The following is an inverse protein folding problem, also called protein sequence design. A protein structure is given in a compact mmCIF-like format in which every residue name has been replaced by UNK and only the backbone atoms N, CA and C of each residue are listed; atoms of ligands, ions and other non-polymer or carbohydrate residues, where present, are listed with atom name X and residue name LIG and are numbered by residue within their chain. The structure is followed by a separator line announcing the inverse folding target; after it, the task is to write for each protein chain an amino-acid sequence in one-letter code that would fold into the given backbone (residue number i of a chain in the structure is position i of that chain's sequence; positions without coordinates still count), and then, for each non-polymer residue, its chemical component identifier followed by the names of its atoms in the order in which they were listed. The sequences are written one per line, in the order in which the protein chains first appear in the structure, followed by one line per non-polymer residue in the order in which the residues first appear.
data_IF_885691146749
#
_entry.id   IF_885691146749
#
_cell.length_a   1.000
_cell.length_b   1.000
_cell.length_c   1.000
_cell.angle_alpha   90.00
_cell.angle_beta   90.00
_cell.angle_gamma   90.00
#
_symmetry.space_group_name_H-M   'P 1'
#
loop_
_entity.id
_entity.type
_entity.pdbx_description
1 polymer ?
#
# COMPACT_ATOMS: atom_id res chain seq x y z
N UNK A 1 23.86 -14.52 29.36
CA UNK A 1 22.48 -14.52 30.12
C UNK A 1 22.02 -13.07 30.51
N UNK A 2 21.78 -13.10 31.44
CA UNK A 2 21.18 -11.88 32.09
C UNK A 2 21.90 -11.05 32.61
N UNK A 3 22.49 -11.12 33.55
CA UNK A 3 24.20 -10.78 33.96
C UNK A 3 25.20 -10.13 33.09
N UNK A 4 24.99 -10.98 31.79
CA UNK A 4 26.11 -10.65 30.80
C UNK A 4 25.53 -8.73 29.94
N UNK A 5 24.30 -9.59 29.84
CA UNK A 5 23.21 -8.17 29.25
C UNK A 5 23.16 -7.07 30.21
N UNK A 6 23.10 -6.94 31.91
CA UNK A 6 23.47 -5.62 32.58
C UNK A 6 24.93 -5.31 32.02
N UNK A 7 25.83 -5.98 32.10
CA UNK A 7 27.35 -5.37 31.42
C UNK A 7 27.55 -4.47 30.76
N UNK A 8 26.26 -4.98 29.46
CA UNK A 8 26.81 -3.95 28.34
C UNK A 8 26.32 -1.98 28.77
N UNK A 9 25.71 -2.30 29.86
CA UNK A 9 25.36 -0.85 30.56
C UNK A 9 23.88 -0.24 29.79
N UNK A 10 23.07 -0.52 28.87
CA UNK A 10 22.44 -0.53 28.40
C UNK A 10 20.92 -0.13 29.41
N UNK A 11 21.00 0.01 30.65
CA UNK A 11 20.06 -0.40 31.18
C UNK A 11 19.07 -1.98 31.43
N UNK A 12 18.42 -2.08 31.99
CA UNK A 12 17.99 -3.24 32.56
C UNK A 12 17.41 -4.26 32.01
N UNK A 13 17.80 -5.46 31.44
CA UNK A 13 17.40 -6.33 30.50
C UNK A 13 15.95 -6.74 30.68
N UNK A 14 15.21 -7.48 29.78
CA UNK A 14 14.15 -7.93 29.68
C UNK A 14 14.31 -9.27 29.62
N UNK A 15 14.34 -10.73 29.81
CA UNK A 15 14.24 -11.30 29.57
C UNK A 15 12.98 -12.44 28.71
N UNK A 16 13.09 -12.26 27.46
CA UNK A 16 11.95 -12.91 26.72
C UNK A 16 12.15 -14.58 26.31
N UNK A 17 11.33 -15.30 26.10
CA UNK A 17 11.43 -16.67 25.23
C UNK A 17 10.50 -16.25 24.31
N UNK A 18 10.85 -16.49 23.06
CA UNK A 18 9.67 -16.12 21.74
C UNK A 18 9.20 -17.20 21.00
N UNK A 19 9.85 -18.48 21.67
CA UNK A 19 9.12 -19.60 22.04
C UNK A 19 7.98 -20.11 22.48
N UNK A 20 8.12 -20.01 23.69
CA UNK A 20 7.02 -19.94 25.30
C UNK A 20 6.05 -18.73 25.34
N UNK A 21 6.59 -17.28 24.63
CA UNK A 21 5.61 -16.52 25.05
C UNK A 21 6.38 -15.50 26.81
N UNK A 22 7.02 -16.09 27.18
CA UNK A 22 7.77 -15.73 28.38
C UNK A 22 8.29 -14.25 28.20
N UNK A 23 8.10 -13.53 29.21
CA UNK A 23 8.52 -12.29 29.29
C UNK A 23 7.91 -10.73 28.03
N UNK A 24 7.01 -11.50 27.80
CA UNK A 24 6.34 -10.45 26.33
C UNK A 24 5.32 -9.17 27.00
N UNK A 25 5.00 -9.55 28.24
CA UNK A 25 4.55 -8.96 28.98
C UNK A 25 5.64 -7.40 29.84
N UNK A 26 6.62 -8.01 29.97
CA UNK A 26 7.73 -7.07 30.69
C UNK A 26 8.08 -6.19 29.54
N UNK A 27 8.44 -7.19 28.11
CA UNK A 27 9.01 -6.66 27.12
C UNK A 27 8.41 -5.17 26.54
N UNK A 28 6.32 -5.36 26.67
CA UNK A 28 5.38 -4.62 26.49
C UNK A 28 5.85 -3.68 27.33
N UNK A 29 5.63 -3.44 28.39
CA UNK A 29 5.60 -2.64 29.49
C UNK A 29 7.18 -1.57 29.71
N UNK A 30 8.61 -2.52 29.21
CA UNK A 30 9.51 -1.86 29.01
C UNK A 30 9.45 -0.65 28.05
N UNK A 31 9.10 -1.29 26.73
CA UNK A 31 8.40 -0.31 25.14
C UNK A 31 7.44 0.84 25.88
N UNK A 32 6.26 0.76 26.40
CA UNK A 32 5.52 1.25 27.01
C UNK A 32 6.27 2.96 27.66
N UNK A 33 7.42 2.39 28.82
CA UNK A 33 7.73 3.31 29.28
C UNK A 33 8.97 4.08 28.29
N UNK A 34 9.43 2.89 27.52
CA UNK A 34 10.76 4.22 26.74
C UNK A 34 10.23 4.69 25.95
N UNK A 35 8.78 4.23 25.37
CA UNK A 35 8.08 5.68 24.65
C UNK A 35 7.41 6.91 25.18
N UNK A 36 7.44 6.62 26.55
CA UNK A 36 6.97 7.75 26.69
C UNK A 36 8.00 9.09 27.19
N UNK A 37 8.99 8.54 26.64
CA UNK A 37 10.00 9.78 27.21
C UNK A 37 10.39 10.06 25.25
N UNK A 38 9.94 9.15 24.46
CA UNK A 38 10.28 9.44 23.13
C UNK A 38 8.66 9.89 23.02
N UNK A 39 8.59 11.46 22.92
CA UNK A 39 7.89 12.58 22.20
C UNK A 39 8.64 12.33 21.23
N UNK A 40 8.13 11.42 20.48
CA UNK A 40 7.83 12.02 18.89
C UNK A 40 6.94 12.55 18.94
N UNK A 41 7.52 14.21 18.36
CA UNK A 41 6.67 15.36 18.10
C UNK A 41 6.51 14.50 16.52
N UNK A 42 5.25 14.25 15.89
CA UNK A 42 4.53 13.76 14.53
C UNK A 42 5.15 15.16 14.05
N UNK A 43 6.58 15.37 13.78
CA UNK A 43 6.80 16.44 12.92
C UNK A 43 5.65 16.80 12.10
N UNK A 44 5.01 16.93 11.64
CA UNK A 44 3.73 17.41 10.50
C UNK A 44 4.86 17.24 9.86
N UNK A 45 5.41 17.06 9.50
CA UNK A 45 6.66 17.51 7.99
C UNK A 45 5.37 17.80 6.94
N UNK A 46 5.16 19.07 6.54
CA UNK A 46 4.28 19.54 5.96
C UNK A 46 4.24 18.80 4.17
N UNK A 47 5.06 18.41 4.19
CA UNK A 47 5.82 17.81 2.64
C UNK A 47 6.24 15.76 2.78
N UNK A 48 5.98 15.31 3.84
CA UNK A 48 5.73 14.18 3.73
C UNK A 48 4.89 13.01 3.01
N UNK A 49 6.00 12.30 1.89
CA UNK A 49 5.00 11.98 1.05
C UNK A 49 3.97 10.39 1.01
N UNK A 50 2.93 10.69 0.44
CA UNK A 50 1.77 9.47 0.65
C UNK A 50 2.24 8.52 -0.12
N UNK A 51 2.63 7.27 0.84
CA UNK A 51 3.59 6.45 0.58
C UNK A 51 1.99 5.15 -0.16
N UNK A 52 2.35 5.03 -1.72
CA UNK A 52 1.24 4.13 -2.27
C UNK A 52 2.15 2.87 -2.33
N UNK A 53 1.39 1.43 -1.99
CA UNK A 53 1.22 0.46 -2.73
C UNK A 53 0.74 -0.27 -3.72
N UNK A 54 1.37 -0.87 -4.86
CA UNK A 54 0.10 -1.94 -5.63
C UNK A 54 0.31 -3.20 -5.33
N UNK A 55 -0.69 -3.40 -5.22
CA UNK A 55 -0.62 -5.26 -4.98
C UNK A 55 -1.96 -5.70 -6.22
N UNK A 56 -2.24 -6.66 -5.82
CA UNK A 56 -3.15 -8.15 -6.67
C UNK A 56 -2.88 -9.30 -7.56
N UNK A 57 -3.22 -9.87 -8.36
CA UNK A 57 -3.04 -11.00 -8.63
C UNK A 57 -2.31 -11.18 -9.97
N UNK A 58 -1.37 -11.85 -9.85
CA UNK A 58 -0.60 -11.90 -11.20
C UNK A 58 -1.67 -11.61 -12.77
N UNK A 59 -1.15 -11.20 -13.76
CA UNK A 59 -1.86 -10.43 -14.74
C UNK A 59 -3.27 -9.87 -14.69
N UNK A 60 -3.31 -9.46 -13.27
CA UNK A 60 -4.37 -7.97 -13.30
C UNK A 60 -4.15 -6.44 -13.73
N UNK A 61 -2.96 -6.54 -14.08
CA UNK A 61 -1.99 -5.64 -14.57
C UNK A 61 -1.37 -3.91 -14.19
N UNK A 62 -1.06 -4.68 -13.17
CA UNK A 62 -0.03 -3.71 -11.69
C UNK A 62 0.70 -3.18 -12.67
N UNK A 63 1.77 -4.09 -13.45
CA UNK A 63 2.91 -4.07 -14.18
C UNK A 63 2.37 -2.48 -15.06
N UNK A 64 1.54 -2.83 -15.67
CA UNK A 64 1.00 -2.16 -16.65
C UNK A 64 1.07 -0.53 -16.42
N UNK A 65 -0.42 -0.73 -14.90
CA UNK A 65 -0.51 0.83 -14.09
C UNK A 65 0.80 1.22 -14.02
N UNK A 66 1.59 0.97 -13.46
CA UNK A 66 2.97 0.90 -12.49
C UNK A 66 3.33 1.82 -13.83
N UNK A 67 3.81 1.09 -15.18
CA UNK A 67 4.34 2.06 -15.91
C UNK A 67 3.56 2.84 -16.62
N UNK A 68 2.08 2.87 -16.56
CA UNK A 68 1.27 4.33 -17.18
C UNK A 68 2.01 5.27 -16.27
N UNK A 69 1.78 5.08 -14.71
CA UNK A 69 1.80 6.52 -13.96
C UNK A 69 2.97 6.95 -13.97
N UNK A 70 4.34 6.15 -14.20
CA UNK A 70 5.74 6.38 -14.54
C UNK A 70 5.87 7.19 -15.83
N UNK A 71 5.32 6.70 -16.68
CA UNK A 71 6.01 6.93 -18.00
C UNK A 71 4.73 8.63 -18.85
N UNK A 72 3.45 8.78 -17.88
CA UNK A 72 2.63 9.71 -17.76
C UNK A 72 3.27 11.14 -17.21
N UNK A 73 3.64 11.95 -18.32
CA UNK A 73 4.72 13.05 -17.87
C UNK A 73 3.39 14.39 -17.90
N UNK A 74 2.01 14.59 -17.34
CA UNK A 74 1.20 14.26 -16.80
C UNK A 74 0.84 14.58 -15.58
N UNK A 75 1.46 13.38 -15.49
CA UNK A 75 1.39 13.06 -13.45
C UNK A 75 2.82 13.32 -12.94
N UNK A 76 4.12 13.63 -13.63
CA UNK A 76 4.77 14.10 -13.01
C UNK A 76 5.49 15.18 -13.05
N UNK A 77 5.09 16.24 -12.30
CA UNK A 77 4.56 17.71 -11.54
C UNK A 77 4.91 18.15 -11.18
N UNK A 78 6.96 18.42 -10.89
CA UNK A 78 7.79 18.86 -10.66
C UNK A 78 9.44 18.77 -10.87
N UNK A 79 9.90 19.65 -10.80
CA UNK A 79 11.76 19.98 -10.85
C UNK A 79 12.23 19.01 -11.14
N UNK A 80 12.00 17.97 -9.50
CA UNK A 80 13.33 16.13 -9.73
C UNK A 80 12.37 15.17 -9.45
N UNK A 81 11.76 14.81 -10.48
CA UNK A 81 11.56 13.52 -10.48
C UNK A 81 13.09 12.97 -10.53
N UNK A 82 13.19 12.42 -9.71
CA UNK A 82 14.35 11.97 -8.62
C UNK A 82 14.23 10.09 -9.14
N UNK A 83 14.08 9.99 -10.55
CA UNK A 83 14.85 8.15 -10.48
C UNK A 83 15.91 8.28 -9.63
N UNK A 84 15.99 8.10 -8.34
CA UNK A 84 17.59 7.49 -7.80
C UNK A 84 17.63 5.89 -8.00
N UNK A 85 18.79 5.95 -8.89
CA UNK A 85 18.92 4.58 -9.33
C UNK A 85 19.14 3.46 -8.46
N UNK A 86 19.06 3.38 -6.90
CA UNK A 86 19.47 2.76 -5.95
C UNK A 86 18.47 2.57 -4.95
N UNK A 87 17.26 3.40 -5.07
CA UNK A 87 15.60 3.03 -4.54
C UNK A 87 14.67 2.74 -5.08
N UNK A 88 14.13 1.04 -4.42
CA UNK A 88 12.85 0.78 -4.69
C UNK A 88 11.57 1.68 -4.95
N UNK A 89 11.69 2.74 -5.01
CA UNK A 89 10.69 4.00 -4.75
C UNK A 89 10.47 4.86 -6.04
N UNK A 90 9.45 5.22 -6.38
CA UNK A 90 9.63 6.45 -7.49
C UNK A 90 8.35 7.39 -6.92
N UNK A 91 9.44 8.71 -6.54
CA UNK A 91 8.78 9.75 -6.14
C UNK A 91 8.12 10.96 -7.24
N UNK A 92 7.33 11.51 -7.08
CA UNK A 92 6.42 12.42 -7.24
C UNK A 92 5.25 13.61 -6.88
N UNK A 93 4.96 14.55 -7.63
CA UNK A 93 3.85 15.46 -7.32
C UNK A 93 3.01 15.44 -7.90
N UNK A 94 1.77 15.51 -7.01
CA UNK A 94 0.07 15.68 -7.94
C UNK A 94 -0.51 16.48 -6.97
N UNK A 95 -1.03 17.85 -7.51
CA UNK A 95 -1.93 18.79 -6.75
C UNK A 95 -1.00 19.06 -5.60
N UNK A 96 0.01 19.54 -5.84
CA UNK A 96 1.06 19.86 -4.49
C UNK A 96 1.16 19.40 -3.45
N UNK A 97 0.67 17.50 -3.69
CA UNK A 97 1.00 16.59 -2.39
C UNK A 97 2.11 15.86 -2.87
N UNK A 98 3.13 15.94 -2.04
CA UNK A 98 4.01 14.79 -2.46
C UNK A 98 3.79 13.10 -2.55
N UNK A 99 3.90 12.54 -3.68
CA UNK A 99 3.75 10.80 -3.32
C UNK A 99 4.63 10.05 -3.87
N UNK A 100 4.95 8.49 -3.00
CA UNK A 100 6.11 7.95 -3.32
C UNK A 100 5.09 6.36 -3.81
N UNK A 101 5.70 5.95 -4.53
CA UNK A 101 4.64 4.98 -5.18
C UNK A 101 6.30 3.37 -4.66
N UNK A 102 6.18 2.92 -3.83
CA UNK A 102 6.77 1.93 -3.13
C UNK A 102 7.20 0.54 -3.41
N UNK A 103 8.11 -0.20 -3.15
CA UNK A 103 8.69 -1.46 -3.82
C UNK A 103 8.32 -1.76 -5.65
N UNK A 104 8.83 -0.87 -6.51
CA UNK A 104 8.64 -0.58 -7.78
C UNK A 104 10.04 -1.69 -8.62
N UNK A 105 11.16 -1.54 -7.46
CA UNK A 105 11.96 -2.73 -7.88
C UNK A 105 11.72 -4.00 -8.23
N UNK A 106 11.33 -4.49 -7.69
CA UNK A 106 10.90 -6.10 -7.67
C UNK A 106 9.63 -6.19 -8.87
N UNK A 107 9.07 -5.13 -9.42
CA UNK A 107 8.21 -5.23 -10.56
C UNK A 107 8.87 -4.50 -11.62
N UNK A 108 9.69 -3.91 -11.57
CA UNK A 108 10.56 -3.23 -12.77
C UNK A 108 11.68 -4.42 -13.57
N UNK A 109 12.33 -5.12 -12.33
CA UNK A 109 12.56 -5.85 -12.97
C UNK A 109 12.15 -7.36 -13.02
N UNK A 110 10.82 -7.61 -13.18
CA UNK A 110 10.50 -8.61 -13.91
C UNK A 110 9.66 -8.03 -14.78
N UNK A 111 8.91 -6.69 -15.13
CA UNK A 111 9.03 -6.42 -16.62
C UNK A 111 10.35 -6.11 -17.82
N UNK A 112 11.21 -6.70 -17.07
CA UNK A 112 12.60 -6.29 -18.02
C UNK A 112 12.76 -8.00 -18.64
N UNK A 113 12.66 -8.93 -17.63
CA UNK A 113 12.38 -9.99 -18.04
C UNK A 113 11.28 -10.87 -18.27
N UNK A 114 10.75 -11.47 -19.44
CA UNK A 114 9.83 -11.84 -20.23
C UNK A 114 9.26 -13.07 -19.16
N UNK A 115 8.00 -13.21 -18.70
CA UNK A 115 7.07 -14.11 -18.55
C UNK A 115 7.37 -15.20 -17.55
N UNK A 116 8.32 -15.43 -16.71
CA UNK A 116 8.54 -16.36 -15.77
C UNK A 116 8.61 -16.62 -14.58
N UNK A 117 8.21 -15.13 -14.10
CA UNK A 117 8.60 -14.68 -12.71
C UNK A 117 7.62 -13.51 -11.89
N UNK A 118 6.07 -13.85 -12.19
CA UNK A 118 4.91 -13.15 -12.00
C UNK A 118 4.75 -13.10 -10.22
N UNK A 119 5.21 -14.38 -9.71
CA UNK A 119 4.99 -14.27 -8.43
C UNK A 119 5.55 -13.14 -7.35
N UNK A 120 4.83 -12.22 -6.71
CA UNK A 120 5.80 -11.81 -5.94
C UNK A 120 5.39 -12.80 -4.99
N UNK A 121 6.61 -12.62 -3.99
CA UNK A 121 6.55 -13.31 -2.99
C UNK A 121 5.33 -13.25 -1.79
N UNK A 122 4.88 -13.58 -1.24
CA UNK A 122 4.01 -13.60 -0.13
C UNK A 122 4.26 -12.13 0.28
N UNK A 123 6.14 -12.62 0.97
CA UNK A 123 6.84 -11.71 1.88
C UNK A 123 6.97 -10.45 1.48
N UNK A 124 7.01 -10.49 -0.15
CA UNK A 124 6.92 -8.55 -0.41
C UNK A 124 5.77 -8.45 -0.63
N UNK A 125 4.86 -9.03 -0.52
CA UNK A 125 3.42 -8.44 -0.59
C UNK A 125 3.23 -7.48 0.94
N UNK A 126 3.30 -8.53 1.88
CA UNK A 126 3.45 -8.28 3.04
C UNK A 126 3.97 -6.71 3.22
N UNK A 127 5.04 -7.06 3.11
CA UNK A 127 6.10 -5.65 2.84
C UNK A 127 5.19 -4.71 2.47
N UNK A 128 5.00 -4.66 1.62
CA UNK A 128 4.68 -3.84 0.85
C UNK A 128 3.68 -3.05 0.74
N UNK A 129 2.46 -3.44 2.06
CA UNK A 129 0.97 -3.42 2.46
C UNK A 129 1.43 -2.14 4.08
N UNK A 130 2.60 -3.37 4.73
CA UNK A 130 2.93 -2.74 5.94
C UNK A 130 3.61 -1.52 5.95
N UNK A 131 4.54 -0.86 4.61
CA UNK A 131 5.07 0.41 4.47
C UNK A 131 4.15 1.73 3.86
N UNK A 132 3.44 0.66 3.41
CA UNK A 132 2.40 1.86 2.35
C UNK A 132 1.19 2.66 3.50
N UNK A 133 0.77 4.12 3.21
CA UNK A 133 -0.62 4.41 3.79
C UNK A 133 -1.62 3.99 2.98
N UNK A 134 -1.46 4.08 1.68
CA UNK A 134 -2.28 3.77 0.51
C UNK A 134 -1.98 2.50 -0.69
N UNK A 135 -3.07 1.49 -0.59
CA UNK A 135 -2.94 0.31 -1.23
C UNK A 135 -3.29 0.39 -2.42
N UNK A 136 -3.34 0.45 -3.41
CA UNK A 136 -3.77 0.18 -4.56
C UNK A 136 -4.39 -1.08 -5.36
N UNK A 137 -5.26 -2.12 -4.90
CA UNK A 137 -5.70 -3.58 -4.87
C UNK A 137 -6.36 -3.41 -6.60
N UNK A 138 -4.72 -4.11 -7.51
CA UNK A 138 -5.60 -4.31 -9.00
C UNK A 138 -6.00 -5.27 -9.00
N UNK A 139 -7.22 -5.41 -10.06
CA UNK A 139 -8.08 -6.66 -10.09
C UNK A 139 -8.24 -6.43 -11.67
N UNK A 140 -8.45 -7.79 -12.24
CA UNK A 140 -9.27 -7.35 -13.23
C UNK A 140 -10.38 -7.58 -13.16
N UNK A 141 -11.26 -6.82 -14.33
CA UNK A 141 -13.15 -6.67 -14.38
C UNK A 141 -13.81 -7.76 -14.45
N UNK A 142 -12.82 -9.19 -14.68
CA UNK A 142 -13.42 -10.27 -14.73
C UNK A 142 -13.42 -10.83 -13.81
N UNK A 143 -12.23 -11.28 -13.66
CA UNK A 143 -12.49 -11.77 -12.18
C UNK A 143 -12.07 -11.47 -10.99
N UNK A 144 -12.77 -10.34 -10.62
CA UNK A 144 -12.79 -9.41 -9.28
C UNK A 144 -13.53 -10.15 -8.08
N UNK A 145 -12.58 -10.05 -6.92
CA UNK A 145 -12.65 -10.06 -5.70
C UNK A 145 -12.96 -12.06 -5.36
N UNK A 146 -12.44 -12.64 -6.34
CA UNK A 146 -11.76 -13.69 -6.10
C UNK A 146 -11.20 -14.46 -4.85
N UNK A 147 -11.05 -15.62 -4.41
CA UNK A 147 -10.77 -15.57 -2.99
C UNK A 147 -8.68 -15.22 -2.55
N UNK A 148 -8.07 -15.20 -3.68
CA UNK A 148 -6.90 -14.43 -3.08
C UNK A 148 -6.85 -13.07 -3.20
N UNK A 149 -7.61 -12.17 -3.89
CA UNK A 149 -8.26 -10.73 -3.72
C UNK A 149 -8.89 -10.39 -2.42
N UNK A 150 -9.66 -11.43 -1.80
CA UNK A 150 -10.00 -11.51 -0.31
C UNK A 150 -9.02 -11.57 0.41
N UNK A 151 -8.41 -11.99 0.58
CA UNK A 151 -7.25 -12.43 1.07
C UNK A 151 -6.02 -11.28 0.93
N UNK A 152 -6.13 -10.42 0.53
CA UNK A 152 -5.32 -9.34 0.02
C UNK A 152 -6.09 -8.03 0.83
N UNK A 153 -7.34 -7.92 0.70
CA UNK A 153 -7.99 -7.23 0.97
C UNK A 153 -8.12 -7.00 2.37
N UNK A 154 -8.41 -8.52 3.29
CA UNK A 154 -8.02 -8.68 4.39
C UNK A 154 -7.14 -8.52 5.25
N UNK A 155 -5.75 -8.63 4.50
CA UNK A 155 -4.01 -8.53 4.76
C UNK A 155 -4.06 -6.75 4.79
N UNK A 156 -4.70 -5.74 4.27
CA UNK A 156 -4.58 -4.63 3.88
C UNK A 156 -5.80 -4.03 5.35
N UNK A 157 -6.66 -4.58 5.50
CA UNK A 157 -7.58 -4.10 6.78
C UNK A 157 -7.22 -4.50 7.96
N UNK A 158 -6.01 -5.72 8.06
CA UNK A 158 -5.47 -5.99 9.47
C UNK A 158 -3.98 -4.97 9.77
N UNK A 159 -3.57 -4.69 8.67
CA UNK A 159 -2.43 -3.72 8.59
C UNK A 159 -3.11 -2.37 8.91
N UNK A 160 -4.21 -2.29 8.71
CA UNK A 160 -4.89 -0.54 9.33
C UNK A 160 -4.65 0.29 7.85
N UNK A 161 -4.26 -0.14 6.49
CA UNK A 161 -4.25 0.38 5.68
C UNK A 161 -5.05 1.17 4.99
N UNK A 162 -5.19 2.14 4.05
CA UNK A 162 -6.43 2.51 3.68
C UNK A 162 -6.44 2.52 2.14
N UNK A 163 -7.56 1.27 1.67
CA UNK A 163 -7.97 0.71 0.78
C UNK A 163 -8.04 1.33 -0.82
N UNK A 164 -7.46 1.34 -1.85
CA UNK A 164 -8.36 2.11 -3.54
C UNK A 164 -8.51 0.62 -4.30
N UNK A 165 -9.76 0.25 -4.43
CA UNK A 165 -10.18 -0.53 -5.19
C UNK A 165 -9.33 -0.19 -7.20
N UNK A 166 -9.06 -1.10 -7.79
CA UNK A 166 -8.73 -0.86 -9.16
C UNK A 166 -9.36 -1.64 -10.03
N UNK A 167 -10.62 -1.66 -10.54
CA UNK A 167 -10.91 -2.32 -11.80
C UNK A 167 -10.00 -2.47 -13.20
N UNK A 168 -9.19 -3.04 -13.90
CA UNK A 168 -8.19 -2.63 -14.51
C UNK A 168 -9.05 -3.48 -15.96
N UNK A 169 -8.47 -3.24 -17.13
CA UNK A 169 -8.68 -3.45 -18.35
C UNK A 169 -10.15 -2.87 -18.50
N UNK A 170 -10.40 -1.69 -18.84
CA UNK A 170 -11.76 -1.58 -18.52
C UNK A 170 -11.93 -0.84 -19.77
N UNK A 171 -10.95 -1.07 -20.99
CA UNK A 171 -11.40 -0.95 -22.48
C UNK A 171 -12.09 -1.83 -22.60
N UNK A 172 -12.01 -3.07 -22.31
CA UNK A 172 -12.47 -4.27 -22.84
C UNK A 172 -14.16 -4.23 -22.43
N UNK A 173 -14.66 -3.27 -21.63
CA UNK A 173 -15.95 -3.81 -20.47
C UNK A 173 -17.20 -2.89 -21.72
N UNK A 174 -18.17 -3.64 -22.50
CA UNK A 174 -18.98 -3.35 -23.02
C UNK A 174 -20.09 -2.26 -22.20
N UNK A 175 -20.37 -2.87 -21.03
CA UNK A 175 -21.14 -2.23 -20.22
C UNK A 175 -20.21 -1.68 -18.53
N UNK A 176 -20.16 -0.53 -19.29
CA UNK A 176 -18.98 -0.40 -17.51
C UNK A 176 -20.21 0.67 -16.51
N UNK A 177 -21.10 0.90 -16.63
CA UNK A 177 -22.14 1.64 -15.48
C UNK A 177 -22.57 0.30 -14.86
N UNK A 178 -22.99 -0.76 -15.31
CA UNK A 178 -23.88 -1.60 -14.85
C UNK A 178 -22.73 -2.65 -14.34
N UNK A 179 -21.35 -2.53 -14.70
CA UNK A 179 -20.49 -3.66 -14.62
C UNK A 179 -19.51 -3.16 -12.98
N UNK A 180 -19.78 -1.76 -13.60
CA UNK A 180 -18.84 -1.10 -11.91
C UNK A 180 -19.95 -1.21 -10.27
N UNK A 181 -21.36 -1.03 -11.33
CA UNK A 181 -21.70 -0.91 -10.11
C UNK A 181 -22.09 -2.60 -9.34
N UNK A 182 -22.13 -3.61 -10.25
CA UNK A 182 -22.12 -4.74 -9.98
C UNK A 182 -21.05 -5.09 -8.92
N UNK A 183 -19.58 -4.61 -9.28
CA UNK A 183 -18.51 -4.79 -8.82
C UNK A 183 -18.63 -4.09 -7.25
N UNK A 184 -18.72 -2.51 -7.10
CA UNK A 184 -19.16 -1.67 -6.25
C UNK A 184 -19.62 -2.96 -4.74
N UNK A 185 -21.31 -3.38 -4.94
CA UNK A 185 -21.96 -4.23 -4.69
C UNK A 185 -21.09 -5.64 -4.13
N UNK A 186 -20.66 -6.32 -4.79
CA UNK A 186 -19.33 -7.41 -4.58
C UNK A 186 -18.63 -6.97 -3.67
N UNK A 187 -17.83 -5.67 -3.20
CA UNK A 187 -17.05 -4.98 -2.85
C UNK A 187 -17.62 -5.24 -1.42
N UNK A 188 -19.12 -4.30 -0.86
CA UNK A 188 -19.74 -3.91 -0.07
C UNK A 188 -20.07 -5.19 0.59
N UNK A 189 -20.37 -6.62 -0.19
CA UNK A 189 -21.09 -7.82 0.20
C UNK A 189 -20.01 -8.32 0.61
N UNK A 190 -19.17 -8.74 -0.05
CA UNK A 190 -17.86 -9.50 0.36
C UNK A 190 -17.09 -9.02 1.31
N UNK A 191 -16.99 -8.11 1.53
CA UNK A 191 -15.92 -7.24 2.12
C UNK A 191 -16.64 -5.92 3.25
N UNK A 192 -17.79 -6.14 3.86
CA UNK A 192 -18.13 -4.89 4.39
C UNK A 192 -17.67 -4.05 5.49
N UNK A 193 -16.40 -4.74 5.79
CA UNK A 193 -15.47 -3.57 7.19
C UNK A 193 -14.54 -2.91 6.00
N UNK A 194 -14.53 -3.00 4.84
CA UNK A 194 -14.09 -1.89 3.64
C UNK A 194 -14.99 -1.48 3.07
N UNK A 195 -16.29 -1.28 3.61
CA UNK A 195 -16.94 -0.52 2.64
C UNK A 195 -16.95 0.91 3.02
N UNK A 196 -17.49 1.56 1.95
CA UNK A 196 -16.93 2.68 1.44
C UNK A 196 -15.62 3.51 1.01
N UNK A 197 -14.85 2.19 0.65
CA UNK A 197 -13.51 2.38 -0.26
C UNK A 197 -14.10 3.00 -1.34
N UNK A 198 -12.39 3.71 -1.44
CA UNK A 198 -12.92 4.72 -3.39
C UNK A 198 -12.59 3.13 -4.28
N UNK A 199 -13.40 3.65 -5.24
CA UNK A 199 -13.13 2.63 -6.46
C UNK A 199 -12.99 3.65 -7.66
N UNK A 200 -12.06 2.88 -8.40
CA UNK A 200 -11.38 3.33 -9.91
C UNK A 200 -11.86 1.47 -10.92
N UNK A 201 -12.20 2.31 -11.94
CA UNK A 201 -12.04 1.32 -13.02
C UNK A 201 -11.62 2.40 -13.94
N UNK A 202 -10.45 1.83 -14.47
CA UNK A 202 -9.35 2.51 -15.59
C UNK A 202 -9.04 1.26 -16.66
N UNK A 203 -8.58 1.74 -18.38
CA UNK A 203 -7.56 0.99 -18.50
C UNK A 203 -5.76 1.45 -18.33
N UNK A 204 -4.65 0.93 -18.29
CA UNK A 204 -3.50 0.93 -17.90
C UNK A 204 -2.98 0.84 -19.37
N UNK A 205 -3.74 0.22 -20.25
CA UNK A 205 -3.46 0.42 -21.81
C UNK A 205 -3.80 1.50 -22.48
N UNK A 206 -4.77 1.81 -22.60
CA UNK A 206 -5.17 3.04 -23.33
C UNK A 206 -5.15 4.84 -23.07
N UNK A 207 -5.09 4.35 -21.34
CA UNK A 207 -5.03 5.73 -20.05
C UNK A 207 -6.50 6.03 -20.05
N UNK A 208 -7.52 5.35 -20.02
CA UNK A 208 -9.08 5.70 -19.89
C UNK A 208 -9.30 5.37 -18.29
N UNK A 209 -9.96 6.57 -18.09
CA UNK A 209 -10.06 6.67 -16.41
C UNK A 209 -8.99 6.74 -15.47
N UNK A 210 -7.83 6.51 -16.06
CA UNK A 210 -6.70 6.96 -15.22
C UNK A 210 -6.45 8.51 -14.43
N UNK A 211 -6.75 9.45 -14.99
CA UNK A 211 -6.99 11.07 -14.27
C UNK A 211 -7.68 10.95 -12.93
N UNK A 212 -8.56 9.86 -12.62
CA UNK A 212 -9.41 9.57 -11.37
C UNK A 212 -8.49 9.03 -10.58
N UNK A 213 -7.75 8.34 -10.65
CA UNK A 213 -6.86 7.49 -9.79
C UNK A 213 -5.97 8.12 -8.82
N UNK A 214 -5.94 9.47 -9.20
CA UNK A 214 -4.77 10.08 -8.07
C UNK A 214 -5.77 11.03 -7.01
N UNK A 215 -7.08 11.67 -7.59
CA UNK A 215 -8.12 11.96 -6.45
C UNK A 215 -8.81 11.02 -5.90
N UNK A 216 -9.43 9.62 -6.58
CA UNK A 216 -9.76 8.79 -5.62
C UNK A 216 -8.61 8.62 -4.22
N UNK A 217 -7.25 8.58 -4.82
CA UNK A 217 -5.82 8.06 -3.81
C UNK A 217 -6.07 9.10 -2.37
N UNK A 218 -5.91 10.37 -3.11
CA UNK A 218 -5.98 12.06 -1.91
C UNK A 218 -7.39 11.30 -1.01
N UNK A 219 -8.47 11.76 -1.84
CA UNK A 219 -9.84 11.97 -0.85
C UNK A 219 -9.98 10.20 -0.05
N UNK A 220 -9.09 9.15 -0.59
CA UNK A 220 -9.33 7.62 0.31
C UNK A 220 -8.18 8.25 1.37
N UNK A 221 -7.21 8.68 1.58
CA UNK A 221 -5.88 8.99 2.06
C UNK A 221 -6.42 10.03 3.38
N UNK A 222 -7.03 11.21 3.00
CA UNK A 222 -7.58 12.19 3.61
C UNK A 222 -8.76 12.16 5.24
N UNK A 223 -10.00 10.81 4.30
CA UNK A 223 -10.69 10.07 4.88
C UNK A 223 -9.96 8.73 6.08
N UNK A 224 -9.06 8.61 5.97
CA UNK A 224 -8.39 7.86 6.89
C UNK A 224 -7.35 8.20 7.72
N UNK A 225 -6.62 9.56 7.22
CA UNK A 225 -5.81 9.98 8.16
C UNK A 225 -6.51 10.85 9.08
N UNK A 226 -7.72 10.62 9.05
CA UNK A 226 -8.42 11.98 10.21
C UNK A 226 -8.43 11.11 11.53
N UNK A 227 -7.72 12.15 12.16
CA UNK A 227 -7.54 11.54 14.30
C UNK A 227 -8.72 11.91 14.48
N UNK A 228 -9.44 10.42 14.95
CA UNK A 228 -10.54 10.44 15.59
C UNK A 228 -9.77 11.29 17.24
N UNK A 229 -9.91 12.20 17.82
CA UNK A 229 -9.93 12.77 19.01
C UNK A 229 -10.83 12.03 20.12
N UNK A 230 -9.94 11.35 20.70
CA UNK A 230 -10.46 10.60 21.93
C UNK A 230 -10.66 12.06 22.96
#
# INVERSE_FOLDING_TARGET
GIGEAHSLGFGEPVAISAEHGEGMADLYQALVVASQDIFIEEIDEPDKPIRIAVIGRPNAGKSTLINRLIGDDRLLTGPEAGITRDSISVDWQFEGQNIRLIDTAGMRRKARVQEKLEKLSVADTIRAITFAEVVLMVMDKDDAFDTQDLQLADLVEREGRCLVYVASKWDLEEEPQARLAKLKEMADTKLPQLKGSEFVALSSFNGRGIERLMPAVLKAYETWSVKVKT
#
